data_IF_977370026709
#
_entry.id   IF_977370026709
#
_cell.length_a   1.000
_cell.length_b   1.000
_cell.length_c   1.000
_cell.angle_alpha   90.00
_cell.angle_beta   90.00
_cell.angle_gamma   90.00
#
_symmetry.space_group_name_H-M   'P 1'
#
loop_
_entity.id
_entity.type
_entity.pdbx_description
1 polymer ?
#
# COMPACT_ATOMS: atom_id res chain seq x y z
N UNK A 1 0.60 56.48 -54.84
CA UNK A 1 -0.44 55.56 -53.67
C UNK A 1 0.58 54.15 -53.53
N UNK A 2 0.87 54.44 -52.22
CA UNK A 2 2.04 52.78 -52.08
C UNK A 2 0.99 52.03 -50.61
N UNK A 3 0.54 50.71 -50.86
CA UNK A 3 0.11 49.57 -50.49
C UNK A 3 1.20 49.83 -49.08
N UNK A 4 0.72 49.36 -47.98
CA UNK A 4 1.44 49.04 -46.40
C UNK A 4 1.47 47.34 -46.80
N UNK A 5 2.48 46.87 -46.01
CA UNK A 5 2.86 45.59 -46.29
C UNK A 5 2.24 44.77 -45.35
N UNK A 6 1.61 43.25 -45.46
CA UNK A 6 0.92 42.61 -44.98
C UNK A 6 1.48 41.60 -43.72
N UNK A 7 0.79 41.96 -42.44
CA UNK A 7 1.17 41.53 -41.07
C UNK A 7 0.99 39.94 -40.75
N UNK A 8 1.80 39.13 -42.07
CA UNK A 8 1.10 37.90 -41.78
C UNK A 8 2.09 36.89 -41.21
N UNK A 9 3.62 37.49 -40.76
CA UNK A 9 4.77 36.75 -40.23
C UNK A 9 4.74 36.45 -38.64
N UNK A 10 3.68 37.19 -38.03
CA UNK A 10 3.64 37.13 -36.25
C UNK A 10 2.84 35.94 -35.84
N UNK A 11 2.20 35.62 -36.35
CA UNK A 11 1.23 34.20 -35.40
C UNK A 11 1.94 33.16 -35.95
N UNK A 12 2.87 32.53 -36.65
CA UNK A 12 3.14 31.52 -37.15
C UNK A 12 4.58 31.31 -36.69
N UNK A 13 5.13 32.34 -35.79
CA UNK A 13 6.13 32.52 -35.05
C UNK A 13 5.89 32.19 -33.33
N UNK A 14 4.31 32.89 -33.14
CA UNK A 14 4.30 32.45 -31.58
C UNK A 14 3.40 30.88 -31.28
N UNK A 15 3.05 30.37 -32.36
CA UNK A 15 2.42 29.11 -32.46
C UNK A 15 3.75 28.15 -32.34
N UNK A 16 5.07 28.11 -32.80
CA UNK A 16 5.87 27.59 -32.73
C UNK A 16 6.59 27.54 -31.56
N UNK A 17 6.68 28.59 -30.47
CA UNK A 17 7.02 28.56 -29.28
C UNK A 17 6.05 27.99 -28.69
N UNK A 18 5.07 27.84 -28.81
CA UNK A 18 4.39 27.45 -27.31
C UNK A 18 4.17 26.03 -27.74
N UNK A 19 4.21 25.67 -28.82
CA UNK A 19 4.65 23.75 -29.22
C UNK A 19 5.70 23.76 -28.65
N UNK A 20 6.65 24.06 -28.59
CA UNK A 20 7.90 24.06 -27.97
C UNK A 20 8.03 23.64 -26.57
N UNK A 21 7.12 24.43 -26.02
CA UNK A 21 6.76 24.23 -24.66
C UNK A 21 6.19 23.24 -24.29
N UNK A 22 5.29 22.40 -24.94
CA UNK A 22 4.79 21.32 -24.93
C UNK A 22 5.81 19.90 -24.24
N UNK A 23 6.87 20.32 -25.06
CA UNK A 23 7.51 18.87 -25.06
C UNK A 23 9.05 19.24 -23.97
N UNK A 24 8.17 19.36 -22.46
CA UNK A 24 9.40 18.85 -21.30
C UNK A 24 9.31 17.55 -21.22
N UNK A 25 10.61 17.17 -21.91
CA UNK A 25 10.97 15.54 -21.62
C UNK A 25 10.62 15.49 -20.03
N UNK A 26 9.67 14.37 -19.53
CA UNK A 26 9.66 13.84 -18.39
C UNK A 26 10.87 13.09 -17.88
N UNK A 27 11.90 14.17 -16.99
CA UNK A 27 12.74 13.35 -16.40
C UNK A 27 12.08 12.49 -15.85
N UNK A 28 12.27 11.19 -16.01
CA UNK A 28 11.97 9.49 -16.06
C UNK A 28 13.14 9.77 -14.35
N UNK A 29 12.06 10.03 -13.74
CA UNK A 29 13.00 9.76 -11.94
C UNK A 29 13.66 8.63 -11.80
N UNK A 30 15.39 8.18 -11.93
CA UNK A 30 16.01 6.86 -12.15
C UNK A 30 15.53 6.89 -10.24
N UNK A 31 14.63 6.10 -9.91
CA UNK A 31 14.70 5.99 -8.83
C UNK A 31 16.20 4.38 -8.68
N UNK A 32 16.86 4.89 -7.36
CA UNK A 32 17.99 3.98 -7.15
C UNK A 32 17.37 2.89 -6.39
N UNK A 33 18.30 1.68 -6.25
CA UNK A 33 17.29 0.56 -5.52
C UNK A 33 17.23 1.34 -3.68
N UNK A 34 18.69 2.14 -3.20
CA UNK A 34 18.91 2.25 -1.94
C UNK A 34 18.25 3.31 -1.91
N UNK A 35 17.59 4.07 -2.20
CA UNK A 35 16.68 5.22 -2.11
C UNK A 35 15.10 4.65 -1.84
N UNK A 36 15.13 5.01 -0.31
CA UNK A 36 13.82 4.54 0.35
C UNK A 36 12.39 5.62 0.02
N UNK A 37 13.06 6.86 -0.30
CA UNK A 37 12.02 8.15 -0.92
C UNK A 37 10.94 7.52 -2.51
N UNK A 38 11.62 6.40 -3.06
CA UNK A 38 10.88 5.69 -4.17
C UNK A 38 11.03 4.51 -4.78
N UNK A 39 10.46 4.05 -5.51
CA UNK A 39 10.44 2.64 -6.01
C UNK A 39 10.25 2.61 -7.32
N UNK A 40 11.04 2.07 -8.09
CA UNK A 40 10.87 1.40 -9.64
C UNK A 40 10.51 0.34 -9.85
N UNK A 41 9.15 -0.20 -9.74
CA UNK A 41 8.90 -1.64 -9.14
C UNK A 41 8.55 -2.79 -10.50
N UNK A 42 9.33 -3.63 -10.04
CA UNK A 42 9.71 -4.57 -10.60
C UNK A 42 8.05 -5.58 -10.65
N UNK A 43 7.46 -5.69 -9.90
CA UNK A 43 5.78 -5.90 -9.85
C UNK A 43 4.85 -4.71 -9.10
N UNK A 44 3.85 -4.56 -9.51
CA UNK A 44 3.45 -3.66 -8.76
C UNK A 44 1.58 -4.16 -8.88
N UNK A 45 0.78 -3.83 -7.89
CA UNK A 45 -0.52 -4.24 -7.85
C UNK A 45 -1.20 -2.79 -7.26
N UNK A 46 -2.44 -2.28 -7.44
CA UNK A 46 -3.61 -1.66 -7.27
C UNK A 46 -5.11 -2.30 -7.13
N UNK A 47 -5.51 -2.15 -5.83
CA UNK A 47 -6.75 -2.70 -5.43
C UNK A 47 -7.65 -1.21 -4.71
N UNK A 48 -8.99 -1.33 -5.45
CA UNK A 48 -10.04 -0.23 -4.89
C UNK A 48 -10.52 -0.73 -3.31
N UNK A 49 -9.89 0.20 -2.44
CA UNK A 49 -10.60 0.15 -1.29
C UNK A 49 -11.55 1.13 -0.54
N UNK A 50 -12.94 0.51 0.03
CA UNK A 50 -13.12 1.54 0.37
C UNK A 50 -13.46 1.59 1.99
N UNK A 51 -13.25 3.16 2.74
CA UNK A 51 -13.13 3.50 4.01
C UNK A 51 -13.87 4.64 4.13
N UNK A 52 -14.80 4.69 4.07
CA UNK A 52 -15.77 5.16 4.46
C UNK A 52 -15.86 5.88 6.83
N UNK A 53 -15.79 6.59 7.29
CA UNK A 53 -16.82 7.94 6.10
C UNK A 53 -15.77 8.93 5.69
N UNK A 54 -14.27 8.51 5.92
CA UNK A 54 -12.84 9.30 5.84
C UNK A 54 -12.99 9.97 4.22
N UNK A 55 -12.78 8.76 3.44
CA UNK A 55 -13.32 8.39 1.92
C UNK A 55 -14.59 8.17 1.72
N UNK A 56 -15.48 9.28 0.96
CA UNK A 56 -16.53 9.25 0.43
C UNK A 56 -16.66 8.43 -0.98
N UNK A 57 -15.27 8.33 -1.54
CA UNK A 57 -15.24 7.24 -2.81
C UNK A 57 -13.84 5.85 -2.65
N UNK A 58 -14.18 5.17 -2.98
CA UNK A 58 -13.18 3.97 -3.25
C UNK A 58 -11.91 4.34 -3.60
N UNK A 59 -10.43 4.48 -2.80
CA UNK A 59 -9.39 5.07 -2.64
C UNK A 59 -8.35 3.66 -3.48
N UNK A 60 -7.49 3.56 -4.11
CA UNK A 60 -6.64 2.79 -4.70
C UNK A 60 -5.39 2.55 -3.63
N UNK A 61 -5.02 1.19 -3.11
CA UNK A 61 -3.85 0.75 -2.06
C UNK A 61 -3.06 -0.01 -3.30
N UNK A 62 -2.26 0.53 -3.09
CA UNK A 62 -1.44 0.11 -4.16
C UNK A 62 0.05 -0.56 -2.79
N UNK A 63 0.77 -1.49 -3.95
CA UNK A 63 1.62 -2.76 -3.80
C UNK A 63 2.37 -2.49 -4.67
N UNK A 64 3.51 -3.09 -4.57
CA UNK A 64 5.16 -2.72 -5.03
C UNK A 64 6.04 -3.67 -4.30
N UNK A 65 7.03 -4.18 -5.35
CA UNK A 65 8.20 -4.38 -4.93
C UNK A 65 8.98 -4.57 -6.04
N UNK A 66 10.47 -4.07 -5.64
CA UNK A 66 11.71 -3.85 -6.68
C UNK A 66 12.62 -5.05 -5.89
N UNK A 67 13.65 -4.97 -6.64
CA UNK A 67 14.36 -6.60 -6.61
C UNK A 67 16.31 -5.78 -7.19
N UNK A 68 16.90 -5.74 -6.20
CA UNK A 68 18.79 -5.74 -6.58
C UNK A 68 19.06 -6.99 -6.81
N UNK A 69 19.44 -6.89 -8.51
CA UNK A 69 20.47 -7.69 -9.24
C UNK A 69 21.52 -8.29 -8.18
N UNK A 70 21.77 -9.35 -8.18
CA UNK A 70 23.00 -9.63 -7.10
C UNK A 70 24.84 -10.04 -7.64
N UNK A 71 24.63 -8.83 -8.68
CA UNK A 71 25.86 -8.72 -9.45
C UNK A 71 26.55 -6.66 -9.21
N UNK A 72 26.19 -6.49 -7.94
CA UNK A 72 26.89 -4.97 -7.27
C UNK A 72 28.18 -5.55 -7.12
N UNK A 73 29.21 -5.28 -7.62
CA UNK A 73 30.87 -5.33 -7.33
C UNK A 73 31.13 -5.42 -5.63
N UNK A 74 30.55 -4.09 -5.52
CA UNK A 74 30.73 -3.63 -3.63
C UNK A 74 29.95 -4.71 -2.91
N UNK A 75 29.19 -4.94 -3.20
CA UNK A 75 28.29 -6.13 -2.41
C UNK A 75 29.46 -7.50 -2.30
N UNK A 76 30.03 -7.75 -3.38
CA UNK A 76 30.79 -8.97 -3.52
C UNK A 76 31.99 -8.86 -2.70
N UNK A 77 32.44 -7.68 -1.97
CA UNK A 77 33.23 -7.13 -0.60
C UNK A 77 32.73 -7.86 0.51
N UNK A 78 31.23 -7.72 0.90
CA UNK A 78 30.43 -8.35 1.66
C UNK A 78 30.89 -9.82 2.30
N UNK A 79 30.83 -10.08 3.89
CA UNK A 79 30.79 -10.91 3.89
C UNK A 79 29.53 -11.86 3.07
N UNK A 80 29.28 -13.65 2.92
CA UNK A 80 28.37 -14.47 2.50
C UNK A 80 27.19 -14.14 2.87
N UNK A 81 27.20 -14.32 3.98
CA UNK A 81 25.96 -13.74 4.81
C UNK A 81 24.86 -12.45 4.67
N UNK A 82 26.03 -11.80 4.10
CA UNK A 82 25.35 -10.32 4.38
C UNK A 82 24.61 -9.63 2.48
N UNK A 83 25.02 -11.23 1.47
CA UNK A 83 24.89 -10.86 -0.01
C UNK A 83 23.86 -11.49 -0.10
N UNK A 84 22.91 -11.75 0.47
CA UNK A 84 21.74 -12.17 -0.21
C UNK A 84 20.76 -11.29 -0.95
N UNK A 85 19.60 -12.04 -1.97
CA UNK A 85 19.24 -11.15 -2.26
C UNK A 85 17.97 -10.12 -1.54
N UNK A 86 17.72 -9.09 -1.91
CA UNK A 86 17.02 -8.56 -1.54
C UNK A 86 16.08 -7.76 -2.03
N UNK A 87 14.76 -7.49 -1.36
CA UNK A 87 13.94 -7.25 -2.03
C UNK A 87 13.18 -5.79 -1.29
N UNK A 88 13.16 -4.81 -1.77
CA UNK A 88 12.63 -3.35 -1.76
C UNK A 88 10.83 -3.47 -2.14
N UNK A 89 10.21 -3.23 -1.23
CA UNK A 89 9.10 -3.14 -1.08
C UNK A 89 8.32 -1.47 -0.36
N UNK A 90 7.22 -1.59 -1.14
CA UNK A 90 6.69 -0.52 -0.69
C UNK A 90 5.23 -0.38 -0.82
N UNK A 91 4.60 0.44 -0.20
CA UNK A 91 3.03 1.12 -0.38
C UNK A 91 2.51 2.02 -0.24
N UNK A 92 1.58 2.74 -1.01
CA UNK A 92 0.84 3.92 -0.83
C UNK A 92 -0.85 3.71 -0.98
N UNK A 93 -1.25 5.20 -0.38
CA UNK A 93 -2.50 5.15 -1.11
C UNK A 93 -2.92 6.23 -2.45
N UNK A 94 -3.49 5.85 -3.17
CA UNK A 94 -4.17 7.31 -3.91
C UNK A 94 -5.55 7.38 -4.10
N UNK A 95 -5.71 8.85 -4.19
CA UNK A 95 -7.16 9.10 -3.52
C UNK A 95 -7.06 10.84 -4.45
N UNK A 96 -8.31 11.20 -4.73
CA UNK A 96 -8.66 12.54 -4.82
C UNK A 96 -8.86 13.53 -3.43
N UNK A 97 -7.61 14.18 -3.56
CA UNK A 97 -7.49 14.81 -2.56
C UNK A 97 -8.54 15.85 -1.80
N UNK A 98 -9.29 16.12 -3.29
CA UNK A 98 -10.36 17.06 -2.65
C UNK A 98 -11.68 16.76 -2.24
N UNK A 99 -11.90 15.21 -2.36
CA UNK A 99 -12.74 14.15 -2.13
C UNK A 99 -12.62 13.46 -0.65
N UNK A 100 -11.74 14.18 -0.05
CA UNK A 100 -11.59 13.71 1.39
C UNK A 100 -12.20 14.42 2.10
N UNK A 101 -13.01 14.01 3.51
CA UNK A 101 -14.26 14.08 3.69
C UNK A 101 -14.42 15.98 4.32
N UNK A 102 -15.42 16.67 3.90
CA UNK A 102 -15.94 17.51 4.25
C UNK A 102 -17.26 17.00 5.24
N UNK A 103 -17.29 16.06 5.25
CA UNK A 103 -18.33 15.20 6.25
C UNK A 103 -17.45 15.62 7.49
N UNK A 104 -18.17 15.78 8.93
CA UNK A 104 -17.40 15.72 10.09
C UNK A 104 -17.21 14.50 10.59
N UNK A 105 -15.91 14.19 9.95
CA UNK A 105 -15.35 13.24 10.35
C UNK A 105 -14.67 13.19 11.93
N UNK A 106 -15.66 12.39 12.66
CA UNK A 106 -15.67 13.00 13.98
C UNK A 106 -13.72 12.89 14.65
N UNK A 107 -14.00 13.72 15.34
CA UNK A 107 -12.38 14.35 15.80
C UNK A 107 -11.99 13.32 16.81
N UNK A 108 -10.82 13.14 16.64
CA UNK A 108 -10.31 12.46 17.77
C UNK A 108 -10.57 10.53 17.38
N UNK A 109 -9.92 10.29 16.05
CA UNK A 109 -9.88 9.05 15.92
C UNK A 109 -8.45 8.69 14.79
N UNK A 110 -7.70 8.09 15.09
CA UNK A 110 -6.56 7.71 14.77
C UNK A 110 -6.76 6.98 13.10
N UNK A 111 -6.13 7.31 12.09
CA UNK A 111 -6.13 6.36 11.18
C UNK A 111 -4.90 5.70 10.31
N UNK A 112 -4.74 4.21 10.70
CA UNK A 112 -3.76 3.99 10.36
C UNK A 112 -3.64 2.63 8.98
N UNK A 113 -2.58 2.34 8.37
CA UNK A 113 -2.64 1.48 7.53
C UNK A 113 -1.24 0.53 7.85
N UNK A 114 -1.18 -0.54 8.11
CA UNK A 114 -0.63 -1.52 7.96
C UNK A 114 -0.17 -2.26 7.34
N UNK A 115 1.08 -3.11 6.74
CA UNK A 115 1.50 -3.85 5.53
C UNK A 115 2.05 -5.66 6.16
N UNK A 116 1.30 -6.64 6.21
CA UNK A 116 1.82 -7.63 6.35
C UNK A 116 2.52 -8.05 5.56
N UNK A 117 3.57 -8.68 5.57
CA UNK A 117 4.49 -9.11 4.57
C UNK A 117 4.71 -10.11 4.85
N UNK A 118 5.60 -11.54 3.94
CA UNK A 118 6.10 -13.08 4.48
C UNK A 118 5.31 -13.84 4.74
N UNK A 119 5.75 -15.22 4.46
CA UNK A 119 5.16 -16.71 4.85
C UNK A 119 3.85 -17.17 4.46
N UNK A 120 2.91 -16.12 4.11
CA UNK A 120 1.87 -16.50 3.47
C UNK A 120 1.58 -16.64 1.93
N UNK A 121 1.16 -17.40 1.67
CA UNK A 121 0.53 -17.91 0.14
C UNK A 121 -0.57 -18.35 -0.16
N UNK A 122 -1.25 -18.18 -1.41
CA UNK A 122 -2.61 -18.75 -1.85
C UNK A 122 -2.97 -17.38 -2.76
N UNK A 123 -4.42 -17.79 -2.97
CA UNK A 123 -5.22 -17.05 -3.90
C UNK A 123 -6.03 -15.95 -3.35
N UNK A 124 -6.03 -14.61 -4.17
CA UNK A 124 -6.88 -13.75 -3.86
C UNK A 124 -7.93 -13.85 -4.59
N UNK A 125 -9.24 -13.66 -3.73
CA UNK A 125 -10.36 -14.37 -3.83
C UNK A 125 -11.47 -13.75 -2.82
N UNK A 126 -13.15 -14.06 -3.44
CA UNK A 126 -13.85 -13.67 -2.53
C UNK A 126 -13.94 -12.40 -1.71
N UNK A 127 -14.89 -12.26 -0.38
CA UNK A 127 -15.00 -10.59 -0.27
C UNK A 127 -13.39 -10.32 1.13
N UNK A 128 -13.84 -9.62 1.45
CA UNK A 128 -12.68 -8.38 2.54
C UNK A 128 -11.29 -8.56 1.51
N UNK A 129 -11.53 -8.15 0.12
CA UNK A 129 -10.73 -7.58 -0.82
C UNK A 129 -9.84 -8.61 -1.02
N UNK A 130 -10.13 -9.87 -1.50
CA UNK A 130 -9.86 -10.82 -1.67
C UNK A 130 -8.76 -11.56 -0.53
N UNK A 131 -8.91 -11.48 0.64
CA UNK A 131 -8.45 -11.95 1.95
C UNK A 131 -9.22 -13.31 2.25
N UNK A 132 -10.53 -13.50 1.89
CA UNK A 132 -11.46 -14.68 1.99
C UNK A 132 -10.83 -15.79 0.78
N UNK A 133 -10.11 -15.57 0.08
CA UNK A 133 -9.36 -16.57 -0.94
C UNK A 133 -8.07 -17.31 -0.34
N UNK A 134 -7.34 -16.17 0.35
CA UNK A 134 -5.47 -16.75 0.98
C UNK A 134 -6.47 -17.91 1.93
N UNK A 135 -7.13 -17.47 3.38
CA UNK A 135 -7.36 -17.90 4.09
C UNK A 135 -9.08 -18.57 4.68
N UNK A 136 -10.10 -18.20 4.29
CA UNK A 136 -11.15 -18.44 4.09
C UNK A 136 -12.45 -17.01 5.07
N UNK A 137 -13.42 -17.25 4.84
CA UNK A 137 -14.26 -15.87 5.89
C UNK A 137 -14.28 -15.83 6.73
N UNK A 138 -13.89 -17.49 7.38
CA UNK A 138 -13.98 -16.99 9.36
C UNK A 138 -12.74 -16.81 9.40
N UNK A 139 -11.08 -16.82 9.11
CA UNK A 139 -10.21 -15.79 9.64
C UNK A 139 -10.33 -14.65 9.37
N UNK A 140 -11.16 -13.77 8.36
CA UNK A 140 -11.17 -12.74 8.21
C UNK A 140 -12.17 -12.25 9.24
N UNK A 141 -13.05 -12.66 9.44
CA UNK A 141 -13.81 -12.39 10.52
C UNK A 141 -13.62 -12.12 11.61
N UNK A 142 -12.57 -13.43 12.12
CA UNK A 142 -12.13 -13.83 13.64
C UNK A 142 -10.83 -12.39 13.71
N UNK A 143 -9.99 -12.30 12.78
CA UNK A 143 -8.94 -11.38 12.64
C UNK A 143 -9.55 -10.08 12.68
N UNK A 144 -10.47 -9.32 12.11
CA UNK A 144 -11.33 -8.04 11.98
C UNK A 144 -11.70 -7.89 13.68
N UNK A 145 -12.28 -9.13 14.36
CA UNK A 145 -12.69 -8.98 16.02
C UNK A 145 -11.26 -8.87 16.34
N UNK A 146 -10.50 -9.78 16.18
CA UNK A 146 -9.59 -9.53 17.51
C UNK A 146 -8.84 -8.23 17.53
N UNK A 147 -8.57 -7.69 16.16
CA UNK A 147 -7.86 -6.45 16.29
C UNK A 147 -8.81 -5.72 16.87
N UNK A 148 -10.28 -5.37 16.49
CA UNK A 148 -11.18 -4.12 16.98
C UNK A 148 -11.00 -4.49 18.51
N UNK A 149 -11.17 -5.79 18.70
CA UNK A 149 -11.35 -5.58 20.46
C UNK A 149 -10.16 -5.49 21.17
N UNK A 150 -9.07 -5.49 20.47
CA UNK A 150 -7.69 -5.57 21.03
C UNK A 150 -7.28 -3.66 21.14
N UNK A 151 -7.81 -3.30 19.99
CA UNK A 151 -7.69 -1.75 20.09
C UNK A 151 -8.39 -1.32 21.21
N UNK A 152 -9.98 -1.36 21.24
CA UNK A 152 -11.33 -1.02 22.38
C UNK A 152 -10.26 -1.01 23.64
N UNK A 153 -9.94 -2.41 24.20
CA UNK A 153 -9.84 -3.04 25.41
C UNK A 153 -8.18 -1.74 25.83
N UNK A 154 -7.39 -1.40 25.01
CA UNK A 154 -6.29 -0.23 24.83
C UNK A 154 -7.14 0.58 25.49
N UNK A 155 -7.71 1.25 24.40
CA UNK A 155 -8.55 2.27 24.88
C UNK A 155 -9.07 2.36 26.35
N UNK A 156 -10.37 0.98 26.59
CA UNK A 156 -11.01 1.13 28.01
C UNK A 156 -10.11 1.03 28.83
N UNK A 157 -8.88 0.72 28.67
CA UNK A 157 -7.77 0.81 29.71
C UNK A 157 -7.40 2.05 30.18
N UNK A 158 -8.10 2.80 29.63
CA UNK A 158 -7.50 4.40 29.92
C UNK A 158 -5.91 5.01 29.09
N UNK A 159 -5.49 4.15 28.62
CA UNK A 159 -4.23 4.11 27.84
C UNK A 159 -4.22 4.49 26.12
N UNK A 160 -4.72 5.92 26.04
CA UNK A 160 -4.20 6.12 24.57
C UNK A 160 -3.24 6.25 23.68
N UNK A 161 -3.07 5.65 22.89
CA UNK A 161 -2.41 5.89 22.16
C UNK A 161 -2.37 6.61 20.70
N UNK A 162 -1.14 6.80 20.52
CA UNK A 162 -1.46 8.12 18.58
C UNK A 162 -1.60 6.88 17.36
N UNK A 163 -0.81 5.96 17.83
CA UNK A 163 -0.36 4.83 16.81
C UNK A 163 -1.50 3.55 17.84
N UNK A 164 -2.74 2.79 17.68
CA UNK A 164 -3.34 2.34 18.41
C UNK A 164 -3.42 0.41 17.65
N UNK A 165 -3.12 0.70 16.50
CA UNK A 165 -2.73 -0.37 15.18
C UNK A 165 -1.71 -0.79 15.42
N UNK A 166 -0.65 0.05 15.39
CA UNK A 166 0.77 -0.25 15.54
C UNK A 166 1.25 -1.19 17.01
N UNK A 167 0.26 -0.34 18.45
CA UNK A 167 0.48 -0.81 19.50
C UNK A 167 0.25 -2.16 19.73
N UNK A 168 -1.07 -2.14 18.98
CA UNK A 168 -1.17 -3.75 19.08
C UNK A 168 -0.90 -4.45 17.97
N UNK A 169 -0.16 -4.33 16.97
CA UNK A 169 0.36 -5.40 16.05
C UNK A 169 1.79 -5.80 16.82
N UNK A 170 2.66 -4.38 17.34
CA UNK A 170 3.78 -5.05 18.12
C UNK A 170 3.92 -5.47 19.48
N UNK A 171 2.26 -5.38 20.34
CA UNK A 171 2.47 -6.60 21.22
C UNK A 171 2.04 -8.05 21.17
N UNK A 172 1.74 -8.13 19.74
CA UNK A 172 1.10 -9.65 18.91
C UNK A 172 2.70 -10.04 18.99
N UNK A 173 3.19 -9.29 17.78
CA UNK A 173 4.91 -9.91 17.21
C UNK A 173 5.83 -10.08 18.63
N UNK A 174 5.54 -9.43 19.93
CA UNK A 174 6.41 -9.52 21.05
C UNK A 174 5.58 -10.93 22.12
N UNK A 175 4.94 -10.90 21.36
CA UNK A 175 4.19 -12.22 22.76
C UNK A 175 4.92 -13.86 22.13
N UNK A 176 5.12 -14.91 22.66
CA UNK A 176 5.57 -15.93 22.36
C UNK A 176 5.26 -16.72 23.07
N UNK A 177 4.67 -17.85 22.57
CA UNK A 177 4.49 -18.13 21.67
C UNK A 177 2.88 -16.49 20.74
N UNK A 178 3.13 -16.56 19.42
CA UNK A 178 1.95 -15.45 18.54
C UNK A 178 0.48 -15.71 19.14
N UNK A 179 0.02 -14.55 19.01
CA UNK A 179 -1.66 -15.03 19.32
C UNK A 179 -2.04 -15.99 18.05
N UNK A 180 -2.71 -16.86 18.44
CA UNK A 180 -3.90 -17.99 18.01
C UNK A 180 -4.56 -17.23 17.57
N UNK A 181 -5.34 -16.90 15.92
CA UNK A 181 -6.15 -16.35 15.81
C UNK A 181 -7.17 -17.32 15.55
N UNK A 182 -8.29 -17.55 15.68
CA UNK A 182 -9.12 -19.08 15.20
C UNK A 182 -9.25 -18.92 13.66
N UNK A 183 -9.56 -20.36 13.35
CA UNK A 183 -9.99 -20.38 11.78
C UNK A 183 -8.26 -19.66 10.96
N UNK A 184 -7.62 -19.19 11.22
CA UNK A 184 -6.71 -18.63 10.68
C UNK A 184 -5.06 -19.52 10.70
N UNK A 185 -4.23 -18.88 9.96
CA UNK A 185 -2.68 -19.81 9.77
C UNK A 185 -1.94 -19.28 10.82
N UNK A 186 -1.61 -20.09 11.29
CA UNK A 186 -0.73 -20.32 12.87
C UNK A 186 0.52 -19.05 12.39
N UNK A 187 1.05 -19.23 10.98
CA UNK A 187 2.13 -18.57 11.23
C UNK A 187 1.97 -16.40 10.64
N UNK A 188 0.40 -16.62 10.81
CA UNK A 188 -0.27 -15.04 10.53
C UNK A 188 0.72 -14.10 11.07
N UNK A 189 1.40 -14.06 12.17
CA UNK A 189 1.85 -12.96 12.98
C UNK A 189 3.50 -14.05 12.96
N UNK A 190 3.65 -14.82 12.67
CA UNK A 190 5.47 -15.14 12.57
C UNK A 190 6.14 -14.54 11.39
N UNK A 191 6.07 -13.12 11.62
CA UNK A 191 6.95 -12.38 10.22
C UNK A 191 8.30 -11.73 11.26
N UNK A 192 8.91 -11.02 10.63
CA UNK A 192 10.13 -10.10 11.64
C UNK A 192 9.42 -8.62 11.81
N UNK A 193 8.55 -7.81 10.57
CA UNK A 193 8.50 -6.65 10.79
C UNK A 193 6.74 -6.78 10.03
N UNK A 194 5.85 -5.31 10.97
CA UNK A 194 4.21 -5.44 9.90
C UNK A 194 4.80 -3.65 10.52
N UNK A 195 5.12 -3.38 9.00
CA UNK A 195 5.15 -1.75 9.00
C UNK A 195 4.02 -0.74 9.34
N UNK A 196 3.87 0.27 9.69
CA UNK A 196 2.31 0.62 10.46
C UNK A 196 2.64 2.30 9.78
N UNK A 197 1.84 2.77 9.08
CA UNK A 197 1.99 4.51 8.89
C UNK A 197 0.40 4.91 9.45
N UNK A 198 0.13 5.88 10.14
CA UNK A 198 -0.35 6.54 10.54
C UNK A 198 -0.64 7.76 9.48
N UNK A 199 -1.56 8.00 9.03
CA UNK A 199 -2.26 8.55 8.09
C UNK A 199 -3.26 10.20 7.89
N UNK A 200 -4.12 9.73 8.95
CA UNK A 200 -5.13 11.12 9.08
C UNK A 200 -4.33 11.37 10.54
N UNK A 201 -3.75 13.01 10.93
CA UNK A 201 -3.50 13.53 11.81
C UNK A 201 -4.67 14.36 12.21
N UNK A 202 -4.97 14.80 13.65
CA UNK A 202 -5.71 15.67 14.11
C UNK A 202 -4.91 16.88 14.78
N UNK A 203 -5.10 17.92 13.82
CA UNK A 203 -4.95 19.65 14.63
C UNK A 203 -5.54 19.86 16.00
N UNK A 204 -4.60 18.93 16.92
CA UNK A 204 -5.93 19.63 18.41
C UNK A 204 -6.45 21.40 18.44
N UNK A 205 -5.59 22.31 17.78
CA UNK A 205 -6.15 23.44 17.64
C UNK A 205 -6.62 24.30 16.71
N UNK A 206 -7.32 23.51 15.46
CA UNK A 206 -7.91 24.02 14.79
C UNK A 206 -9.43 23.01 14.57
N UNK A 207 -9.29 21.47 15.04
CA UNK A 207 -9.94 20.60 14.85
C UNK A 207 -10.38 20.19 12.89
N UNK A 208 -9.25 20.54 12.42
CA UNK A 208 -8.94 20.22 11.49
C UNK A 208 -8.34 18.68 10.85
N UNK A 209 -9.04 18.05 10.04
CA UNK A 209 -8.59 16.40 9.87
C UNK A 209 -7.37 16.80 8.72
N UNK A 210 -6.13 16.48 8.76
CA UNK A 210 -5.14 16.46 7.91
C UNK A 210 -5.04 15.18 7.46
N UNK A 211 -5.28 14.83 5.91
CA UNK A 211 -4.84 13.68 5.87
C UNK A 211 -3.39 13.75 4.79
N UNK A 212 -3.00 13.11 4.87
CA UNK A 212 -1.39 13.05 4.10
C UNK A 212 -1.56 13.14 2.64
N UNK A 213 -0.44 13.52 1.87
CA UNK A 213 -0.80 14.06 0.50
C UNK A 213 -1.48 12.00 -0.27
N UNK A 214 -1.76 12.14 -1.30
CA UNK A 214 -1.63 10.73 -1.96
C UNK A 214 0.04 10.16 -2.50
N UNK A 215 -0.43 9.17 -2.51
CA UNK A 215 1.14 8.88 -2.65
C UNK A 215 1.46 8.49 -4.23
N UNK A 216 2.29 8.23 -4.44
CA UNK A 216 3.10 7.98 -5.61
C UNK A 216 4.50 6.60 -5.70
N UNK A 217 4.33 5.53 -7.10
CA UNK A 217 6.15 5.03 -6.77
C UNK A 217 7.37 6.27 -6.71
N UNK A 218 6.92 7.44 -7.07
CA UNK A 218 8.07 8.25 -6.76
C UNK A 218 8.28 8.73 -5.27
N UNK A 219 6.88 8.60 -4.65
CA UNK A 219 6.83 9.35 -2.76
C UNK A 219 6.24 8.18 -2.38
N UNK A 220 6.29 7.05 -2.40
CA UNK A 220 5.67 5.94 -1.40
C UNK A 220 5.58 6.12 -0.09
N UNK A 221 4.44 5.78 0.32
CA UNK A 221 4.20 6.20 2.38
C UNK A 221 5.31 5.50 3.32
N UNK A 222 5.66 4.23 2.92
CA UNK A 222 6.56 3.61 3.66
C UNK A 222 6.97 2.57 2.54
N UNK A 223 8.71 2.64 2.61
CA UNK A 223 9.78 1.40 1.86
C UNK A 223 10.12 0.96 3.31
N UNK A 224 10.43 -0.17 3.02
CA UNK A 224 11.60 -1.58 3.72
C UNK A 224 11.85 -1.97 2.88
N UNK A 225 12.99 -3.15 3.57
CA UNK A 225 14.47 -3.85 2.62
C UNK A 225 13.88 -5.06 3.70
N UNK A 226 13.54 -6.46 2.34
CA UNK A 226 13.39 -7.36 3.22
C UNK A 226 14.63 -8.33 2.66
N UNK A 227 16.03 -8.77 3.34
CA UNK A 227 16.67 -9.37 3.13
C UNK A 227 16.63 -11.48 3.01
N UNK A 228 17.30 -11.95 2.11
CA UNK A 228 17.31 -13.48 1.83
C UNK A 228 16.07 -14.06 0.81
N UNK A 229 15.23 -12.74 0.24
CA UNK A 229 14.15 -13.39 -0.07
C UNK A 229 14.44 -12.85 -2.07
N UNK A 230 14.35 -13.48 -3.21
CA UNK A 230 14.54 -13.62 -4.24
C UNK A 230 12.96 -12.96 -4.52
N UNK A 231 12.79 -12.65 -6.23
CA UNK A 231 11.92 -11.27 -6.70
C UNK A 231 10.43 -12.56 -7.00
N UNK A 232 10.86 -14.45 -7.56
CA UNK A 232 9.59 -14.86 -7.74
C UNK A 232 9.30 -15.25 -5.86
N UNK A 233 10.19 -15.41 -5.30
CA UNK A 233 9.72 -15.62 -3.54
C UNK A 233 8.73 -14.53 -3.46
N UNK A 234 9.33 -13.71 -3.32
CA UNK A 234 8.26 -12.42 -3.49
C UNK A 234 7.16 -12.21 -4.02
N UNK A 235 6.37 -12.63 -5.48
CA UNK A 235 5.76 -12.45 -6.11
C UNK A 235 4.74 -13.59 -5.91
N UNK A 236 5.15 -14.79 -5.21
CA UNK A 236 3.94 -15.63 -4.54
C UNK A 236 2.89 -15.37 -2.82
N UNK A 237 4.17 -15.23 -2.75
CA UNK A 237 3.41 -14.14 -1.18
C UNK A 237 2.40 -13.54 -1.42
N UNK A 238 1.50 -13.24 -0.35
CA UNK A 238 0.31 -12.29 -0.26
C UNK A 238 0.61 -11.26 1.03
N UNK A 239 0.53 -10.33 0.36
CA UNK A 239 0.81 -9.15 1.05
C UNK A 239 -1.43 -8.54 2.06
N UNK A 240 -0.90 -7.99 2.95
CA UNK A 240 -2.09 -7.98 4.12
C UNK A 240 -2.00 -6.64 4.28
N UNK A 241 -2.60 -5.77 3.95
CA UNK A 241 -3.26 -4.30 4.28
C UNK A 241 -4.53 -4.51 5.56
N UNK A 242 -3.50 -3.70 6.19
CA UNK A 242 -5.16 -3.94 7.44
C UNK A 242 -5.06 -2.57 7.67
N UNK A 243 -6.18 -2.03 7.26
CA UNK A 243 -6.49 -0.16 7.64
C UNK A 243 -7.40 -0.60 8.90
N UNK A 244 -7.18 0.47 9.62
CA UNK A 244 -7.35 0.59 10.86
C UNK A 244 -8.33 2.28 11.06
N UNK A 245 -9.18 2.75 11.76
CA UNK A 245 -10.20 4.08 12.59
C UNK A 245 -10.36 3.40 14.23
N UNK A 246 -9.22 4.38 14.65
CA UNK A 246 -9.65 3.94 16.65
C UNK A 246 -9.57 5.08 16.94
N UNK A 247 -9.97 4.66 18.11
CA UNK A 247 -10.06 6.07 19.36
C UNK A 247 -8.19 6.82 19.36
N UNK A 248 -7.79 7.58 19.55
CA UNK A 248 -6.51 8.70 19.56
C UNK A 248 -6.94 9.36 21.02
N UNK A 249 -5.72 9.99 20.94
CA UNK A 249 -6.01 11.19 22.12
C UNK A 249 -6.61 11.76 22.23
N UNK A 250 -7.59 12.22 23.76
CA UNK A 250 -8.70 12.75 23.68
C UNK A 250 -10.16 12.36 23.12
N UNK A 251 -10.14 11.30 22.44
CA UNK A 251 -11.11 10.68 22.08
C UNK A 251 -12.61 10.99 23.04
N UNK A 252 -13.11 10.45 22.90
CA UNK A 252 -14.59 10.30 23.58
C UNK A 252 -14.28 8.99 23.61
N UNK A 253 -14.89 8.14 24.92
CA UNK A 253 -14.87 6.71 25.33
C UNK A 253 -15.59 6.30 24.13
N UNK A 254 -15.31 4.79 23.38
CA UNK A 254 -15.96 4.09 22.73
C UNK A 254 -17.03 3.09 23.28
N UNK A 255 -18.44 3.21 22.92
CA UNK A 255 -19.42 2.49 23.60
C UNK A 255 -19.30 1.12 23.93
N UNK A 256 -18.35 0.30 22.50
CA UNK A 256 -17.90 -1.11 21.92
C UNK A 256 -16.94 -0.97 21.36
N UNK A 257 -16.47 -2.45 20.89
CA UNK A 257 -15.13 -2.38 19.74
C UNK A 257 -15.75 -2.49 18.09
N UNK A 258 -17.48 -2.52 18.30
CA UNK A 258 -17.47 -2.56 16.74
C UNK A 258 -17.18 -0.61 16.68
N UNK A 259 -17.31 0.78 17.44
CA UNK A 259 -16.84 1.40 16.79
C UNK A 259 -15.13 1.83 16.55
N UNK A 260 -14.94 0.63 16.60
CA UNK A 260 -13.54 0.45 15.70
C UNK A 260 -13.30 -0.37 14.55
N UNK A 261 -12.73 0.61 13.60
CA UNK A 261 -13.26 -0.06 12.12
C UNK A 261 -12.17 -0.47 11.65
N UNK A 262 -12.34 -1.59 11.15
CA UNK A 262 -10.78 -2.49 10.20
C UNK A 262 -11.36 -3.04 9.10
N UNK A 263 -10.28 -2.39 7.75
CA UNK A 263 -10.44 -3.50 7.10
C UNK A 263 -9.16 -4.18 6.70
N UNK A 264 -9.31 -5.30 5.13
CA UNK A 264 -8.25 -5.64 5.42
C UNK A 264 -8.15 -6.07 3.87
N UNK A 265 -7.17 -5.68 3.36
CA UNK A 265 -6.96 -6.23 1.79
C UNK A 265 -5.98 -7.24 1.17
N UNK A 266 -6.10 -8.11 0.43
CA UNK A 266 -4.78 -8.96 0.61
C UNK A 266 -4.66 -8.83 -0.88
N UNK A 267 -3.35 -8.67 -0.94
CA UNK A 267 -2.64 -8.27 -2.68
C UNK A 267 -1.44 -9.26 -2.76
N UNK A 268 -1.19 -9.13 -4.30
CA UNK A 268 -0.29 -10.68 -4.68
C UNK A 268 0.03 -9.42 -5.69
N UNK A 269 1.72 -9.24 -5.91
CA UNK A 269 1.99 -9.07 -7.08
C UNK A 269 2.06 -9.85 -8.15
N UNK A 270 1.75 -9.27 -9.24
CA UNK A 270 2.13 -10.47 -10.55
C UNK A 270 4.24 -10.77 -10.61
N UNK A 271 3.78 -12.07 -11.13
CA UNK A 271 5.43 -12.57 -11.72
C UNK A 271 5.32 -11.85 -12.96
N UNK A 272 6.74 -10.60 -12.51
CA UNK A 272 6.86 -9.93 -13.38
C UNK A 272 5.87 -9.48 -14.40
N UNK A 273 5.85 -7.69 -14.38
CA UNK A 273 5.10 -7.00 -15.14
C UNK A 273 6.52 -6.65 -15.71
N UNK A 274 6.88 -7.08 -16.99
CA UNK A 274 8.31 -6.97 -18.36
C UNK A 274 7.72 -5.61 -18.18
N UNK A 275 8.38 -4.51 -18.18
CA UNK A 275 8.87 -2.97 -18.23
C UNK A 275 7.99 -3.37 -20.11
N UNK A 276 6.42 -2.92 -20.14
CA UNK A 276 5.86 -2.63 -21.36
C UNK A 276 6.52 -2.05 -22.27
N UNK A 277 7.08 -2.57 -23.29
CA UNK A 277 8.02 -1.77 -24.10
C UNK A 277 6.50 -1.28 -24.74
N UNK A 278 6.19 0.50 -24.48
CA UNK A 278 5.81 1.29 -25.47
C UNK A 278 5.41 0.91 -26.78
N UNK A 279 6.00 0.58 -27.37
CA UNK A 279 5.89 0.22 -29.40
C UNK A 279 5.41 -1.39 -29.25
N UNK A 280 5.29 -2.11 -28.28
CA UNK A 280 4.57 -3.26 -28.41
C UNK A 280 3.46 -3.37 -27.63
N UNK A 281 1.93 -3.14 -28.68
CA UNK A 281 0.41 -3.52 -28.59
C UNK A 281 0.80 -5.12 -28.46
N UNK A 282 1.01 -5.87 -27.62
CA UNK A 282 0.88 -7.09 -27.45
C UNK A 282 -0.76 -7.13 -27.47
N UNK A 283 -1.11 -8.18 -28.84
CA UNK A 283 -2.62 -8.56 -28.78
C UNK A 283 -2.94 -9.83 -27.44
N UNK A 284 -3.61 -9.28 -26.51
CA UNK A 284 -3.69 -10.62 -25.18
C UNK A 284 -5.03 -11.60 -26.25
N UNK A 285 -4.09 -12.40 -26.60
CA UNK A 285 -4.58 -13.61 -27.17
C UNK A 285 -5.47 -14.22 -25.31
N UNK A 286 -6.72 -13.85 -25.14
CA UNK A 286 -7.39 -14.52 -23.85
C UNK A 286 -7.90 -15.96 -25.03
N UNK A 287 -6.99 -17.13 -24.63
CA UNK A 287 -7.02 -18.27 -24.72
C UNK A 287 -6.16 -18.96 -23.74
N UNK A 288 -6.42 -19.99 -23.00
CA UNK A 288 -6.01 -20.97 -22.53
C UNK A 288 -6.00 -20.86 -20.54
N UNK A 289 -7.15 -21.06 -19.94
CA UNK A 289 -7.74 -21.47 -18.71
C UNK A 289 -8.51 -22.77 -18.88
N UNK A 290 -8.74 -23.54 -19.56
CA UNK A 290 -9.18 -24.59 -19.49
C UNK A 290 -8.08 -25.70 -19.42
N UNK A 291 -8.88 -26.57 -18.16
CA UNK A 291 -8.14 -27.75 -17.43
C UNK A 291 -7.11 -27.63 -16.78
N UNK A 292 -7.34 -28.02 -15.46
CA UNK A 292 -6.94 -28.79 -14.42
C UNK A 292 -7.48 -29.51 -13.17
N UNK A 293 -8.73 -30.53 -13.50
CA UNK A 293 -9.51 -30.74 -12.65
C UNK A 293 -8.95 -32.01 -12.42
N UNK A 294 -8.21 -32.64 -10.95
CA UNK A 294 -7.68 -34.24 -10.95
C UNK A 294 -9.05 -35.02 -10.64
N UNK A 295 -9.09 -36.25 -11.50
CA UNK A 295 -10.29 -37.36 -11.50
C UNK A 295 -10.42 -38.03 -9.90
N UNK A 296 -11.70 -38.50 -9.57
CA UNK A 296 -12.26 -38.44 -8.43
C UNK A 296 -11.88 -40.02 -7.93
#
# INVERSE_FOLDING_TARGET
MRSPPSKRWTVTAVLAIILLQLISPAIALICDFNDAGCIDPLALVSVPVAFEPLFSSPISFFYGFDAQAPSDPEQQLLPAADRGPMIKVSFWLQYDQSRVGSSPVQANRTTEIALRIGNLTGYRGGENHGCDGVWGPQCSQNLKAYLRNSIYDLAASGVYYSSPLEAVLQQMSERQPPPTIPSCPTSLFQVDVIPVKSFVEENELDQTITVDYPGSSAFPWRTWYIQNTTPPEQAVQVAVGIFSRGPSWGSAPLNSADDVQIELVCVRAPREQRRADPDKVDDVDDDDDEDCYPPA
#
